data_IF_804378931277
#
_entry.id   IF_804378931277
#
_cell.length_a   1.000
_cell.length_b   1.000
_cell.length_c   1.000
_cell.angle_alpha   90.00
_cell.angle_beta   90.00
_cell.angle_gamma   90.00
#
_symmetry.space_group_name_H-M   'P 1'
#
loop_
_entity.id
_entity.type
_entity.pdbx_description
1 polymer ?
#
# COMPACT_ATOMS: atom_id res chain seq x y z
N UNK A 1 16.15 -3.85 74.20
CA UNK A 1 15.58 -4.16 75.83
C UNK A 1 14.79 -2.70 76.04
N UNK A 2 13.75 -3.99 77.20
CA UNK A 2 12.49 -3.97 77.02
C UNK A 2 11.42 -3.29 78.11
N UNK A 3 10.67 -4.05 77.72
CA UNK A 3 9.26 -4.23 78.63
C UNK A 3 7.93 -4.00 77.71
N UNK A 4 7.15 -5.28 78.01
CA UNK A 4 5.98 -5.97 78.84
C UNK A 4 5.63 -5.15 79.10
N UNK A 5 4.13 -5.18 79.60
CA UNK A 5 2.97 -5.96 80.61
C UNK A 5 1.56 -5.98 80.47
N UNK A 6 0.84 -6.74 79.55
CA UNK A 6 0.15 -7.27 80.47
C UNK A 6 -1.03 -7.35 80.91
N UNK A 7 -2.37 -8.30 81.20
CA UNK A 7 -3.36 -8.38 81.64
C UNK A 7 -4.77 -8.51 81.21
N UNK A 8 -5.22 -9.99 80.78
CA UNK A 8 -6.18 -10.35 81.21
C UNK A 8 -7.40 -9.53 81.74
N UNK A 9 -9.09 -9.51 81.34
CA UNK A 9 -10.17 -10.37 82.51
C UNK A 9 -10.96 -11.10 81.13
N UNK A 10 -11.48 -12.45 81.80
CA UNK A 10 -12.68 -12.79 80.73
C UNK A 10 -14.04 -12.47 82.01
N UNK A 11 -14.86 -12.59 81.22
CA UNK A 11 -16.22 -13.61 81.54
C UNK A 11 -18.00 -13.43 81.28
N UNK A 12 -18.53 -14.39 80.92
CA UNK A 12 -19.46 -14.50 81.23
C UNK A 12 -20.69 -13.88 80.67
N UNK A 13 -21.40 -14.50 79.91
CA UNK A 13 -22.49 -15.68 79.68
C UNK A 13 -23.80 -14.83 80.13
N UNK A 14 -24.98 -14.28 79.17
CA UNK A 14 -25.96 -14.87 79.76
C UNK A 14 -26.76 -14.75 78.32
N UNK A 15 -27.58 -15.87 78.04
CA UNK A 15 -28.80 -16.35 76.64
C UNK A 15 -29.75 -15.87 77.07
N UNK A 16 -30.86 -14.84 76.03
CA UNK A 16 -32.05 -14.61 76.32
C UNK A 16 -32.37 -15.12 74.70
N UNK A 17 -33.11 -16.01 74.66
CA UNK A 17 -34.38 -16.27 73.44
C UNK A 17 -35.23 -15.50 73.25
N UNK A 18 -35.62 -14.48 72.44
CA UNK A 18 -37.05 -13.79 71.73
C UNK A 18 -36.88 -13.88 70.28
N UNK A 19 -38.17 -14.46 70.23
CA UNK A 19 -38.96 -14.97 68.75
C UNK A 19 -39.34 -13.29 68.21
N UNK A 20 -38.70 -12.85 66.73
CA UNK A 20 -39.18 -11.76 66.22
C UNK A 20 -39.19 -11.89 64.67
N UNK A 21 -40.43 -11.98 64.15
CA UNK A 21 -41.36 -12.46 63.18
C UNK A 21 -40.77 -11.30 61.88
N UNK A 22 -40.37 -12.68 60.83
CA UNK A 22 -39.86 -12.01 59.84
C UNK A 22 -41.21 -11.13 58.99
N UNK A 23 -40.69 -10.39 58.60
CA UNK A 23 -41.42 -9.61 57.54
C UNK A 23 -40.14 -9.52 56.35
N UNK A 24 -40.96 -10.57 55.62
CA UNK A 24 -40.30 -10.44 53.93
C UNK A 24 -40.15 -9.42 53.38
N UNK A 25 -39.61 -8.23 52.87
CA UNK A 25 -39.72 -6.95 51.91
C UNK A 25 -38.75 -7.58 50.70
N UNK A 26 -39.80 -8.13 49.62
CA UNK A 26 -39.29 -8.36 48.45
C UNK A 26 -39.17 -7.08 47.79
N UNK A 27 -37.82 -6.53 47.89
CA UNK A 27 -37.21 -5.55 47.06
C UNK A 27 -37.35 -5.86 45.55
N UNK A 28 -38.11 -5.86 44.55
CA UNK A 28 -37.55 -5.66 43.09
C UNK A 28 -37.12 -4.92 42.60
N UNK A 29 -35.42 -5.52 42.31
CA UNK A 29 -34.50 -5.00 41.85
C UNK A 29 -34.84 -4.75 40.36
N UNK A 30 -35.11 -4.29 40.08
CA UNK A 30 -35.72 -3.61 38.55
C UNK A 30 -33.96 -2.99 38.23
N UNK A 31 -33.19 -4.17 37.95
CA UNK A 31 -31.78 -3.74 37.52
C UNK A 31 -32.18 -3.23 36.02
N UNK A 32 -32.21 -2.45 35.36
CA UNK A 32 -31.96 -1.36 34.57
C UNK A 32 -30.44 -1.38 34.03
N UNK A 33 -30.37 -2.46 33.68
CA UNK A 33 -29.06 -2.95 33.00
C UNK A 33 -28.82 -2.19 31.61
N UNK A 34 -27.94 -0.97 32.01
CA UNK A 34 -27.15 -0.10 30.67
C UNK A 34 -26.62 -0.85 30.38
N UNK A 35 -26.02 -1.57 29.28
CA UNK A 35 -25.04 -2.38 29.12
C UNK A 35 -24.38 -1.32 27.75
N UNK A 36 -23.59 -0.61 28.37
CA UNK A 36 -22.49 0.35 28.66
C UNK A 36 -22.15 -0.56 26.63
N UNK A 37 -22.12 0.43 25.86
CA UNK A 37 -21.70 0.21 24.28
C UNK A 37 -20.39 -0.81 24.32
N UNK A 38 -20.20 -1.92 23.94
CA UNK A 38 -18.98 -2.92 24.05
C UNK A 38 -18.44 -1.50 22.72
N UNK A 39 -16.90 -1.19 23.40
CA UNK A 39 -15.64 -0.70 22.82
C UNK A 39 -15.92 -1.94 21.47
N UNK A 40 -16.11 -1.39 20.40
CA UNK A 40 -15.98 -2.02 18.98
C UNK A 40 -14.30 -2.08 18.81
N UNK A 41 -14.39 -3.08 18.79
CA UNK A 41 -12.82 -3.95 18.26
C UNK A 41 -12.21 -2.94 17.39
N UNK A 42 -11.06 -2.30 17.57
CA UNK A 42 -10.45 -1.70 16.23
C UNK A 42 -10.32 -2.58 15.12
N UNK A 43 -10.79 -1.92 13.64
CA UNK A 43 -11.02 -2.86 12.66
C UNK A 43 -9.27 -3.12 11.57
N UNK A 44 -9.00 -4.11 12.03
CA UNK A 44 -7.93 -4.10 10.59
C UNK A 44 -8.24 -3.07 9.12
N UNK A 45 -7.16 -2.75 8.69
CA UNK A 45 -7.08 -2.05 7.43
C UNK A 45 -6.68 -3.17 6.48
N UNK A 46 -6.91 -2.70 5.29
CA UNK A 46 -6.80 -3.33 4.09
C UNK A 46 -6.23 -2.54 3.23
N UNK A 47 -5.20 -2.61 2.65
CA UNK A 47 -4.63 -1.69 1.18
C UNK A 47 -4.17 -3.11 0.16
N UNK A 48 -5.21 -2.14 -0.50
CA UNK A 48 -4.78 -2.96 -2.06
C UNK A 48 -3.76 -2.50 -3.00
N UNK A 49 -2.80 -3.03 -3.42
CA UNK A 49 -2.09 -2.34 -4.53
C UNK A 49 -1.69 -3.11 -6.20
N UNK A 50 -1.92 -2.58 -7.05
CA UNK A 50 -1.75 -2.91 -8.26
C UNK A 50 -0.76 -1.93 -8.99
N UNK A 51 -0.53 -3.32 -10.10
CA UNK A 51 1.29 -2.93 -10.62
C UNK A 51 1.04 -1.98 -11.87
N UNK A 52 2.15 -1.64 -12.71
CA UNK A 52 2.43 -0.65 -13.67
C UNK A 52 0.83 -0.63 -14.59
N UNK A 53 0.59 1.08 -14.79
CA UNK A 53 -0.70 0.92 -15.32
C UNK A 53 -0.12 2.25 -16.58
N UNK A 54 -0.70 2.00 -17.40
CA UNK A 54 -0.52 3.26 -19.08
C UNK A 54 -2.12 3.08 -19.87
N UNK A 55 -2.14 4.19 -20.17
CA UNK A 55 -3.64 4.63 -21.04
C UNK A 55 -3.49 4.79 -22.57
N UNK A 56 -2.16 4.22 -23.19
CA UNK A 56 -1.86 4.14 -24.37
C UNK A 56 -2.10 3.86 -25.59
N UNK A 57 -1.71 3.48 -27.03
CA UNK A 57 -2.16 2.72 -27.37
C UNK A 57 -3.77 2.08 -28.18
N UNK A 58 -4.10 1.10 -27.88
CA UNK A 58 -5.44 0.45 -28.07
C UNK A 58 -5.87 0.88 -26.74
N UNK A 59 -5.09 0.84 -25.39
CA UNK A 59 -6.07 1.31 -24.30
C UNK A 59 -7.04 2.60 -24.45
N UNK A 60 -5.55 3.40 -24.92
CA UNK A 60 -6.28 4.65 -24.82
C UNK A 60 -7.52 4.88 -26.04
N UNK A 61 -7.31 4.20 -27.08
CA UNK A 61 -9.28 3.79 -28.15
C UNK A 61 -10.18 3.27 -27.42
N UNK A 62 -9.22 2.33 -26.45
CA UNK A 62 -10.95 1.83 -25.02
C UNK A 62 -11.56 2.94 -24.53
N UNK A 63 -10.30 3.61 -23.96
CA UNK A 63 -11.10 4.87 -23.10
C UNK A 63 -11.62 5.60 -23.83
N UNK A 64 -11.40 6.29 -25.03
CA UNK A 64 -12.05 6.99 -26.11
C UNK A 64 -13.56 6.58 -26.43
N UNK A 65 -13.49 5.16 -26.12
CA UNK A 65 -14.67 4.49 -26.65
C UNK A 65 -15.95 4.41 -25.48
N UNK A 66 -15.60 5.32 -23.93
CA UNK A 66 -15.68 5.15 -23.08
C UNK A 66 -15.95 3.49 -22.40
N UNK A 67 -14.71 3.17 -22.47
CA UNK A 67 -14.09 1.71 -21.82
C UNK A 67 -13.30 1.73 -20.54
N UNK A 68 -13.82 1.18 -19.80
CA UNK A 68 -13.63 1.28 -18.54
C UNK A 68 -12.34 0.11 -18.04
N UNK A 69 -11.41 0.00 -17.86
CA UNK A 69 -10.14 -0.91 -17.84
C UNK A 69 -10.30 -1.98 -16.64
N UNK A 70 -10.81 -0.94 -15.32
CA UNK A 70 -10.78 -1.31 -13.61
C UNK A 70 -12.19 -2.49 -13.50
N UNK A 71 -13.27 -1.87 -14.57
CA UNK A 71 -14.68 -2.73 -14.31
C UNK A 71 -14.62 -3.72 -13.63
N UNK A 72 -13.95 -4.91 -14.02
CA UNK A 72 -13.55 -6.33 -13.46
C UNK A 72 -13.36 -6.85 -11.78
N UNK A 73 -12.32 -5.68 -11.82
CA UNK A 73 -11.57 -5.42 -11.11
C UNK A 73 -12.06 -4.37 -9.41
N UNK A 74 -12.74 -3.65 -9.76
CA UNK A 74 -13.51 -2.38 -9.36
C UNK A 74 -13.52 -2.67 -7.79
N UNK A 75 -14.29 -4.01 -7.65
CA UNK A 75 -14.86 -4.27 -6.36
C UNK A 75 -14.31 -4.85 -4.91
N UNK A 76 -12.44 -5.06 -5.64
CA UNK A 76 -11.62 -5.15 -4.70
C UNK A 76 -11.15 -4.15 -4.49
N UNK A 77 -11.19 -3.14 -5.56
CA UNK A 77 -10.22 -1.50 -5.63
C UNK A 77 -11.04 -0.97 -4.12
N UNK A 78 -11.84 -1.06 -4.68
CA UNK A 78 -12.79 -0.07 -3.74
C UNK A 78 -13.86 -0.72 -2.56
N UNK A 79 -13.32 -2.13 -2.30
CA UNK A 79 -13.40 -2.83 -0.82
C UNK A 79 -11.65 -2.50 -0.13
N UNK A 80 -10.84 -2.24 -0.27
CA UNK A 80 -9.69 -1.49 -0.25
C UNK A 80 -10.05 -0.66 1.13
N UNK A 81 -9.17 -0.49 1.96
CA UNK A 81 -9.41 1.07 2.63
C UNK A 81 -8.57 2.11 2.22
N UNK A 82 -7.44 1.24 1.13
CA UNK A 82 -6.44 2.42 0.45
C UNK A 82 -6.86 1.56 -0.72
N UNK A 83 -6.29 2.25 -1.75
CA UNK A 83 -6.09 1.63 -3.39
C UNK A 83 -4.71 2.41 -4.17
N UNK A 84 -3.66 1.39 -4.24
CA UNK A 84 -2.51 2.20 -4.62
C UNK A 84 -2.17 1.46 -6.21
N UNK A 85 -1.77 2.45 -7.17
CA UNK A 85 -0.82 1.63 -8.50
C UNK A 85 0.10 2.83 -8.48
N UNK A 86 0.51 2.22 -9.91
CA UNK A 86 1.83 2.91 -10.06
C UNK A 86 1.53 3.18 -11.83
N UNK A 87 1.31 4.66 -11.94
CA UNK A 87 1.19 5.24 -13.46
C UNK A 87 2.39 5.33 -14.40
N UNK A 88 2.86 4.81 -14.90
CA UNK A 88 3.80 4.28 -15.41
C UNK A 88 3.73 5.13 -17.22
N UNK A 89 3.78 6.09 -16.99
CA UNK A 89 3.50 7.54 -18.29
C UNK A 89 3.70 8.59 -17.62
N UNK A 90 3.76 9.53 -18.47
CA UNK A 90 3.00 11.19 -18.55
C UNK A 90 1.61 11.45 -18.33
N UNK A 91 0.51 12.17 -18.44
CA UNK A 91 -0.77 12.27 -18.96
C UNK A 91 -0.46 13.96 -18.94
N UNK A 92 -0.83 14.48 -20.12
CA UNK A 92 0.20 15.98 -20.37
C UNK A 92 -0.41 16.16 -21.99
N UNK A 93 -0.97 17.36 -22.23
CA UNK A 93 -1.16 17.70 -23.66
C UNK A 93 0.05 18.49 -24.13
N UNK A 94 1.64 18.24 -23.76
CA UNK A 94 2.54 18.90 -23.93
C UNK A 94 3.58 17.82 -24.96
N UNK A 95 3.80 18.25 -26.40
CA UNK A 95 4.43 17.64 -27.40
C UNK A 95 6.13 17.71 -27.08
N UNK A 96 6.85 18.22 -26.62
CA UNK A 96 7.86 18.68 -26.41
C UNK A 96 8.50 17.02 -25.50
N UNK A 97 8.95 15.94 -25.49
CA UNK A 97 9.67 15.08 -24.82
C UNK A 97 10.74 14.36 -25.04
N UNK A 98 11.26 13.19 -24.35
CA UNK A 98 12.74 13.22 -24.45
C UNK A 98 13.33 12.19 -25.65
N UNK A 99 13.77 12.60 -25.96
CA UNK A 99 14.51 11.32 -27.04
C UNK A 99 14.56 10.20 -26.95
N UNK A 100 13.99 9.25 -26.74
CA UNK A 100 14.30 7.72 -26.35
C UNK A 100 13.43 7.12 -27.35
N UNK A 101 13.56 6.03 -26.84
CA UNK A 101 12.77 4.78 -27.71
C UNK A 101 11.39 4.71 -27.88
N UNK A 102 11.08 4.75 -26.44
CA UNK A 102 9.59 4.75 -25.56
C UNK A 102 9.22 5.73 -25.11
N UNK A 103 8.45 6.65 -25.60
CA UNK A 103 7.85 7.85 -24.57
C UNK A 103 6.12 7.55 -24.20
N UNK A 104 5.91 7.24 -22.98
CA UNK A 104 4.69 7.19 -22.78
C UNK A 104 3.76 8.51 -22.45
N UNK A 105 2.57 8.54 -22.97
CA UNK A 105 1.94 9.74 -22.61
C UNK A 105 0.35 8.72 -23.02
N UNK A 106 -0.26 9.05 -21.45
CA UNK A 106 -1.50 8.20 -21.04
C UNK A 106 -2.74 9.28 -21.70
N UNK A 107 -3.86 8.57 -22.26
CA UNK A 107 -5.12 9.13 -22.14
C UNK A 107 -5.53 9.46 -20.96
N UNK A 108 -5.89 10.81 -20.50
CA UNK A 108 -6.76 11.24 -19.11
C UNK A 108 -7.80 10.62 -18.69
N UNK A 109 -8.58 9.95 -19.85
CA UNK A 109 -9.38 9.25 -18.92
C UNK A 109 -9.10 8.11 -18.17
N UNK A 110 -8.10 7.76 -18.55
CA UNK A 110 -7.50 6.99 -17.20
C UNK A 110 -7.70 7.37 -15.82
N UNK A 111 -7.32 8.01 -15.65
CA UNK A 111 -7.34 9.06 -14.37
C UNK A 111 -8.59 9.29 -14.14
N UNK A 112 -9.80 8.97 -14.85
CA UNK A 112 -11.12 9.44 -14.11
C UNK A 112 -11.90 7.97 -13.75
N UNK A 113 -11.47 7.04 -14.44
CA UNK A 113 -11.40 5.82 -14.04
C UNK A 113 -10.84 5.06 -12.60
N UNK A 114 -9.59 5.43 -12.77
CA UNK A 114 -8.65 5.34 -11.76
C UNK A 114 -9.51 5.77 -10.48
N UNK A 115 -10.00 7.34 -10.48
CA UNK A 115 -10.67 7.43 -9.51
C UNK A 115 -12.13 7.13 -9.26
N UNK A 116 -12.97 6.97 -9.86
CA UNK A 116 -14.16 5.99 -10.40
C UNK A 116 -14.25 4.69 -9.68
N UNK A 117 -13.13 3.93 -9.72
CA UNK A 117 -12.93 2.47 -9.46
C UNK A 117 -12.26 2.33 -8.44
N UNK A 118 -11.70 3.28 -7.15
CA UNK A 118 -11.44 3.16 -5.85
C UNK A 118 -9.82 3.50 -5.56
N UNK A 119 -9.30 4.10 -6.77
CA UNK A 119 -7.71 4.54 -6.61
C UNK A 119 -7.48 5.36 -6.00
N UNK A 120 -7.22 5.69 -5.11
CA UNK A 120 -6.47 6.53 -3.72
C UNK A 120 -5.02 7.13 -3.78
N UNK A 121 -4.31 6.74 -4.12
CA UNK A 121 -3.05 6.86 -4.11
C UNK A 121 -2.01 6.43 -5.64
N UNK A 122 -1.34 7.35 -6.23
CA UNK A 122 -0.91 6.80 -7.92
C UNK A 122 0.99 7.52 -7.33
N UNK A 123 1.52 6.13 -7.60
CA UNK A 123 3.26 6.36 -7.61
C UNK A 123 3.64 7.04 -8.80
N UNK A 124 4.35 8.12 -8.98
CA UNK A 124 4.92 8.28 -10.63
C UNK A 124 6.50 8.16 -10.47
N UNK A 125 6.95 7.80 -9.51
CA UNK A 125 8.41 7.06 -9.37
C UNK A 125 8.72 5.80 -10.35
N UNK A 126 9.08 6.53 -11.56
CA UNK A 126 9.28 5.66 -12.36
C UNK A 126 10.14 6.04 -13.70
N UNK A 127 10.51 5.30 -14.76
CA UNK A 127 11.57 5.87 -15.50
C UNK A 127 10.64 6.55 -17.18
N UNK A 128 9.12 6.53 -16.98
CA UNK A 128 8.20 7.41 -17.98
C UNK A 128 7.59 8.20 -17.22
N UNK A 129 7.83 9.07 -15.92
CA UNK A 129 7.09 10.02 -14.87
C UNK A 129 7.70 11.60 -16.38
N UNK A 130 8.92 11.16 -16.36
CA UNK A 130 9.47 12.34 -17.04
C UNK A 130 9.27 12.41 -18.49
N UNK A 131 8.89 11.34 -19.26
CA UNK A 131 8.91 11.41 -20.56
C UNK A 131 8.40 12.30 -21.56
N UNK A 132 7.78 13.95 -20.84
CA UNK A 132 7.44 15.29 -21.25
C UNK A 132 8.31 15.74 -20.48
N UNK A 133 9.09 15.44 -20.25
CA UNK A 133 10.94 16.78 -18.74
C UNK A 133 9.94 17.10 -17.71
N UNK A 134 10.27 18.23 -17.23
CA UNK A 134 10.00 18.45 -16.28
C UNK A 134 8.36 19.25 -16.36
N UNK A 135 8.01 19.89 -17.30
CA UNK A 135 6.51 20.14 -17.16
C UNK A 135 6.08 19.29 -17.50
N UNK A 136 5.99 17.94 -18.42
CA UNK A 136 4.93 17.09 -17.79
C UNK A 136 4.24 16.19 -16.53
N UNK A 137 6.13 16.42 -15.82
CA UNK A 137 5.57 15.85 -14.68
C UNK A 137 4.61 16.55 -13.60
N UNK A 138 5.13 18.04 -13.82
CA UNK A 138 3.89 18.90 -13.60
C UNK A 138 2.75 18.83 -13.67
N UNK A 139 2.59 18.74 -14.99
CA UNK A 139 1.21 18.61 -15.49
C UNK A 139 0.20 17.32 -15.16
N UNK A 140 1.45 16.07 -15.06
CA UNK A 140 1.03 14.92 -14.52
C UNK A 140 0.01 14.89 -13.04
N UNK A 141 0.78 15.57 -12.29
CA UNK A 141 0.65 15.96 -10.68
C UNK A 141 -0.81 17.06 -10.73
N UNK A 142 -0.79 17.80 -11.51
CA UNK A 142 -1.89 18.64 -11.87
C UNK A 142 -3.02 17.83 -12.11
N UNK A 143 -3.17 16.95 -13.46
CA UNK A 143 -4.03 15.99 -13.51
C UNK A 143 -4.40 14.91 -12.36
N UNK A 144 -3.53 14.72 -11.83
CA UNK A 144 -3.66 13.17 -10.87
C UNK A 144 -4.72 14.53 -9.53
N UNK A 145 -3.88 15.35 -9.20
CA UNK A 145 -4.78 16.45 -7.86
C UNK A 145 -5.85 16.80 -8.56
N UNK A 146 -5.63 17.46 -9.48
CA UNK A 146 -7.39 17.93 -10.20
C UNK A 146 -8.21 16.45 -9.87
N UNK A 147 -8.09 15.25 -9.76
CA UNK A 147 -9.29 14.62 -9.43
C UNK A 147 -9.13 13.82 -8.25
N UNK A 148 -8.23 14.40 -7.08
CA UNK A 148 -8.29 13.76 -5.78
C UNK A 148 -7.19 12.78 -5.58
N UNK A 149 -6.36 12.49 -6.72
CA UNK A 149 -6.01 11.33 -6.78
C UNK A 149 -4.25 11.55 -5.81
N UNK A 150 -3.99 11.15 -4.71
CA UNK A 150 -3.01 11.02 -4.15
C UNK A 150 -1.31 11.07 -4.75
N UNK A 151 -0.53 11.62 -4.83
CA UNK A 151 0.99 10.98 -5.64
C UNK A 151 1.85 11.12 -4.79
N UNK A 152 2.53 9.73 -4.48
CA UNK A 152 3.96 9.39 -4.12
C UNK A 152 4.81 9.37 -5.57
N UNK A 153 6.52 9.13 -4.96
CA UNK A 153 7.30 9.59 -6.01
C UNK A 153 7.94 10.42 -7.18
N UNK A 154 6.57 11.61 -7.13
CA UNK A 154 7.35 12.76 -7.77
C UNK A 154 6.63 13.83 -7.07
N UNK A 155 7.16 15.06 -7.35
CA UNK A 155 7.02 15.87 -6.68
C UNK A 155 7.13 17.41 -7.73
N UNK A 156 6.23 18.72 -7.30
CA UNK A 156 6.97 19.94 -8.34
C UNK A 156 8.39 20.66 -7.62
N UNK A 157 9.08 19.67 -6.95
CA UNK A 157 10.26 20.03 -5.87
C UNK A 157 10.97 18.75 -5.51
N UNK A 158 12.04 19.04 -5.28
CA UNK A 158 12.94 17.51 -4.70
C UNK A 158 12.18 17.59 -3.02
N UNK A 159 11.82 18.58 -2.48
CA UNK A 159 11.21 18.25 -0.77
C UNK A 159 9.77 17.52 -1.25
N UNK A 160 8.54 17.91 -1.97
CA UNK A 160 7.47 17.14 -2.61
C UNK A 160 7.71 15.84 -3.03
N UNK A 161 8.29 15.49 -3.58
CA UNK A 161 9.00 14.15 -4.20
C UNK A 161 9.42 13.25 -2.97
N UNK A 162 10.24 13.93 -2.46
CA UNK A 162 10.71 12.62 -1.23
C UNK A 162 9.11 13.14 0.01
N UNK A 163 8.69 13.55 0.11
CA UNK A 163 6.88 13.65 1.48
C UNK A 163 6.50 12.94 1.43
N UNK A 164 6.22 11.67 2.37
CA UNK A 164 5.39 10.61 2.48
C UNK A 164 4.10 11.15 2.55
N UNK A 165 3.22 10.55 1.99
CA UNK A 165 1.93 11.09 1.98
C UNK A 165 1.00 10.04 3.12
N UNK A 166 0.67 10.96 4.35
CA UNK A 166 0.25 10.17 5.04
C UNK A 166 -1.01 9.88 5.19
N UNK A 167 -1.71 9.08 5.24
CA UNK A 167 -3.10 8.41 5.03
C UNK A 167 -3.81 7.98 6.21
N UNK A 168 -4.57 9.18 7.39
CA UNK A 168 -5.36 8.49 8.84
C UNK A 168 -6.18 7.79 8.39
N UNK A 169 -6.31 6.05 8.69
CA UNK A 169 -7.65 4.97 8.25
C UNK A 169 -7.71 4.67 10.05
N UNK A 170 -9.27 5.35 9.81
CA UNK A 170 -9.57 5.11 11.54
C UNK A 170 -8.74 4.90 12.41
N UNK A 171 -7.98 6.32 12.31
CA UNK A 171 -7.26 6.70 13.63
C UNK A 171 -5.72 5.87 13.46
N UNK A 172 -5.15 5.22 12.52
CA UNK A 172 -4.11 4.78 12.45
C UNK A 172 -3.44 5.21 10.73
N UNK A 173 -2.57 5.85 11.52
CA UNK A 173 -2.13 6.87 10.31
C UNK A 173 -0.83 5.88 9.32
N UNK A 174 -1.18 6.06 8.45
CA UNK A 174 0.35 5.09 7.71
C UNK A 174 1.15 5.73 6.54
N UNK A 175 2.12 6.04 6.33
CA UNK A 175 2.87 6.49 5.56
C UNK A 175 3.34 5.98 4.21
N UNK A 176 3.35 6.86 2.96
CA UNK A 176 3.52 6.14 1.71
C UNK A 176 4.43 6.95 0.82
N UNK A 177 5.47 6.18 0.74
CA UNK A 177 6.68 6.94 -0.06
C UNK A 177 6.58 6.29 -1.40
N UNK A 178 6.92 6.84 -2.57
CA UNK A 178 7.67 6.32 -4.05
C UNK A 178 8.54 6.21 -4.14
N UNK A 179 9.34 5.36 -4.44
CA UNK A 179 10.97 5.31 -4.92
C UNK A 179 11.09 5.01 -6.34
N UNK A 180 11.92 5.42 -7.18
CA UNK A 180 12.43 5.58 -8.59
C UNK A 180 13.60 5.06 -8.50
N UNK A 181 13.80 3.48 -8.52
CA UNK A 181 15.89 3.13 -8.79
C UNK A 181 15.46 3.07 -10.29
N UNK A 182 14.49 2.78 -10.99
CA UNK A 182 14.88 2.77 -12.48
C UNK A 182 13.69 4.05 -12.74
N UNK A 183 14.50 5.34 -13.01
CA UNK A 183 14.23 6.88 -13.66
C UNK A 183 14.55 6.98 -14.72
N UNK A 184 13.86 8.29 -15.43
CA UNK A 184 14.17 8.70 -16.63
C UNK A 184 15.34 9.48 -17.31
N UNK A 185 16.38 9.37 -16.10
CA UNK A 185 17.85 9.65 -15.57
C UNK A 185 17.53 11.36 -15.20
N UNK A 186 19.01 11.86 -15.56
CA UNK A 186 19.03 13.09 -14.42
C UNK A 186 18.36 14.27 -14.53
N UNK A 187 17.64 14.54 -15.83
CA UNK A 187 16.60 15.40 -16.07
C UNK A 187 15.44 15.02 -15.93
N UNK A 188 15.17 14.25 -15.02
CA UNK A 188 13.65 13.99 -14.53
C UNK A 188 13.41 13.53 -12.95
N UNK A 189 15.18 13.94 -12.42
CA UNK A 189 14.86 13.32 -11.03
C UNK A 189 14.19 15.25 -10.16
N UNK A 190 13.46 14.86 -9.58
CA UNK A 190 13.01 16.58 -8.77
C UNK A 190 14.68 16.74 -7.53
N UNK A 191 14.73 18.08 -7.82
CA UNK A 191 15.98 18.68 -7.15
C UNK A 191 15.55 20.42 -6.94
N UNK A 192 15.73 20.77 -5.45
CA UNK A 192 15.33 22.23 -5.08
C UNK A 192 13.65 22.55 -5.62
N UNK A 193 13.61 23.14 -6.23
CA UNK A 193 12.79 23.96 -6.95
C UNK A 193 12.05 22.95 -8.44
N UNK A 194 12.64 22.29 -8.95
CA UNK A 194 12.57 21.25 -9.83
C UNK A 194 11.56 19.89 -10.03
N UNK A 195 10.87 20.04 -10.28
CA UNK A 195 9.76 19.07 -10.85
C UNK A 195 10.54 17.50 -11.31
N UNK A 196 10.15 16.30 -11.04
CA UNK A 196 10.57 15.02 -10.88
C UNK A 196 10.51 14.28 -10.26
N UNK A 197 11.02 13.24 -10.25
CA UNK A 197 10.56 11.91 -9.75
C UNK A 197 11.79 11.78 -8.46
N UNK A 198 11.39 10.91 -7.49
CA UNK A 198 12.78 10.49 -6.45
C UNK A 198 13.84 10.29 -7.15
N UNK A 199 15.09 10.40 -6.36
CA UNK A 199 16.07 9.74 -7.29
C UNK A 199 16.36 8.22 -6.32
N UNK A 200 16.07 6.84 -6.66
CA UNK A 200 16.39 5.80 -5.80
C UNK A 200 17.83 5.35 -5.95
N UNK A 201 18.56 6.04 -6.05
CA UNK A 201 20.64 5.45 -6.09
C UNK A 201 20.66 6.31 -4.77
N UNK A 202 20.26 7.12 -3.88
CA UNK A 202 20.37 8.09 -3.06
C UNK A 202 19.98 7.21 -1.88
N UNK A 203 20.59 6.39 -1.43
CA UNK A 203 20.37 5.26 -0.44
C UNK A 203 20.41 6.24 0.90
N UNK A 204 21.14 6.91 1.34
CA UNK A 204 20.85 8.26 2.73
C UNK A 204 20.27 8.93 2.41
N UNK A 205 19.07 9.16 1.67
CA UNK A 205 18.09 10.13 1.26
C UNK A 205 17.06 9.41 1.44
N UNK A 206 16.96 8.28 0.82
CA UNK A 206 15.87 6.72 0.98
C UNK A 206 15.74 6.60 2.72
N UNK A 207 16.94 6.62 3.53
CA UNK A 207 16.83 6.17 4.62
C UNK A 207 16.16 7.13 5.47
N UNK A 208 16.53 8.05 5.06
CA UNK A 208 15.84 9.44 6.49
C UNK A 208 14.41 9.64 5.80
N UNK A 209 14.09 9.59 4.74
CA UNK A 209 12.71 9.79 4.03
C UNK A 209 12.39 8.25 5.34
N UNK A 210 12.17 6.91 5.08
CA UNK A 210 11.86 6.09 5.48
C UNK A 210 11.64 6.64 7.29
N UNK A 211 12.53 6.91 7.56
CA UNK A 211 13.03 7.01 9.22
C UNK A 211 11.67 8.25 9.66
N UNK A 212 12.12 9.23 9.14
CA UNK A 212 11.16 10.83 9.15
C UNK A 212 9.93 10.06 8.98
N UNK A 213 9.34 9.05 7.98
CA UNK A 213 7.55 8.87 7.34
C UNK A 213 7.49 7.89 9.03
N UNK A 214 8.02 7.04 9.60
CA UNK A 214 7.86 5.97 10.56
C UNK A 214 7.90 6.86 12.10
N UNK A 215 8.33 8.69 12.02
CA UNK A 215 8.05 9.33 13.24
C UNK A 215 6.98 9.61 12.71
N UNK A 216 5.91 9.76 11.82
CA UNK A 216 4.64 10.32 11.45
C UNK A 216 3.88 9.05 11.57
N UNK A 217 4.03 8.04 11.12
CA UNK A 217 3.17 7.10 10.78
C UNK A 217 3.24 5.66 11.76
N UNK A 218 2.19 4.55 11.75
CA UNK A 218 2.20 3.36 12.35
C UNK A 218 2.65 2.12 11.65
N UNK A 219 2.55 2.51 10.37
CA UNK A 219 3.08 1.70 9.12
C UNK A 219 3.92 2.84 8.27
N UNK A 220 4.81 2.25 7.22
CA UNK A 220 5.56 3.07 6.48
C UNK A 220 5.25 1.87 4.96
N UNK A 221 4.53 2.17 4.17
CA UNK A 221 4.97 1.79 2.75
C UNK A 221 5.22 2.25 1.44
N UNK A 222 6.80 1.54 0.97
CA UNK A 222 7.39 2.05 -0.13
C UNK A 222 6.59 1.29 -1.58
N UNK A 223 6.18 2.19 -2.24
CA UNK A 223 6.42 1.94 -3.61
C UNK A 223 7.43 1.65 -4.43
N UNK A 224 7.76 0.82 -5.27
CA UNK A 224 9.36 1.22 -5.76
C UNK A 224 9.29 0.94 -7.15
N UNK A 225 9.84 1.11 -8.04
CA UNK A 225 9.82 1.06 -9.87
C UNK A 225 11.15 0.43 -9.26
N UNK A 226 11.52 -0.91 -9.92
CA UNK A 226 12.85 -1.12 -9.93
C UNK A 226 13.49 -2.49 -10.34
N UNK A 227 14.78 -3.03 -10.39
CA UNK A 227 14.67 -4.18 -11.10
C UNK A 227 15.45 -4.39 -12.27
N UNK A 228 15.03 -5.46 -13.17
CA UNK A 228 15.46 -5.60 -14.81
C UNK A 228 14.12 -6.11 -15.41
N UNK A 229 13.89 -5.46 -16.52
CA UNK A 229 12.58 -5.92 -17.27
C UNK A 229 12.84 -7.68 -17.85
N UNK A 230 11.38 -8.13 -17.73
CA UNK A 230 11.33 -9.17 -18.12
C UNK A 230 11.69 -10.11 -17.39
N UNK A 231 12.57 -10.43 -16.25
CA UNK A 231 12.94 -11.00 -15.03
C UNK A 231 11.90 -11.46 -13.94
N UNK A 232 11.47 -12.58 -13.49
CA UNK A 232 10.84 -12.79 -12.93
C UNK A 232 11.46 -13.41 -11.61
N UNK A 233 12.53 -13.32 -11.44
CA UNK A 233 13.49 -13.06 -10.13
C UNK A 233 13.91 -11.97 -9.75
N UNK A 234 13.96 -11.28 -8.27
CA UNK A 234 14.91 -10.05 -8.13
C UNK A 234 16.09 -10.23 -7.96
N UNK A 235 16.65 -9.44 -8.52
CA UNK A 235 18.15 -9.21 -8.22
C UNK A 235 18.72 -8.83 -6.72
N UNK A 236 20.11 -9.91 -6.98
CA UNK A 236 20.33 -9.61 -5.08
C UNK A 236 20.10 -8.53 -4.41
N UNK A 237 21.12 -7.36 -5.56
CA UNK A 237 20.76 -6.00 -4.79
C UNK A 237 19.73 -5.73 -4.56
N UNK A 238 18.31 -6.34 -4.98
CA UNK A 238 17.32 -5.68 -4.74
C UNK A 238 16.73 -6.25 -3.27
N UNK A 239 17.06 -7.75 -3.16
CA UNK A 239 17.34 -8.05 -2.05
C UNK A 239 17.84 -7.94 -1.07
N UNK A 240 19.00 -7.28 -1.03
CA UNK A 240 19.95 -6.48 0.24
C UNK A 240 19.17 -4.97 0.33
N UNK A 241 19.23 -4.58 -0.63
CA UNK A 241 18.36 -3.11 -0.34
C UNK A 241 17.06 -3.14 0.29
N UNK A 242 15.84 -4.33 0.06
CA UNK A 242 14.73 -4.68 0.77
C UNK A 242 15.06 -4.81 2.30
N UNK A 243 15.90 -5.42 2.54
CA UNK A 243 16.69 -5.58 3.97
C UNK A 243 16.98 -4.26 4.95
N UNK A 244 17.69 -3.43 4.22
CA UNK A 244 18.42 -2.35 4.54
C UNK A 244 17.32 -1.23 4.61
N UNK A 245 15.48 -1.02 4.21
CA UNK A 245 14.56 -0.16 3.83
C UNK A 245 13.53 -0.69 5.36
N UNK A 246 13.57 -2.02 5.53
CA UNK A 246 12.82 -3.00 6.56
C UNK A 246 13.52 -2.42 7.93
N UNK A 247 15.03 -2.33 7.75
CA UNK A 247 15.67 -2.70 9.12
C UNK A 247 15.52 -0.99 9.32
N UNK A 248 15.32 0.35 8.49
CA UNK A 248 15.34 1.81 8.68
C UNK A 248 13.69 2.13 9.07
N UNK A 249 12.94 1.20 8.86
CA UNK A 249 11.38 1.23 9.67
C UNK A 249 10.80 1.16 8.61
N UNK A 250 10.85 0.81 6.97
CA UNK A 250 9.43 -0.09 6.19
C UNK A 250 8.46 -0.85 6.68
N UNK A 251 7.83 -0.65 6.69
CA UNK A 251 6.88 -2.19 7.13
C UNK A 251 6.05 -3.33 5.58
N UNK A 252 5.75 -2.48 4.30
CA UNK A 252 5.61 -2.97 3.64
C UNK A 252 6.55 -2.53 2.26
N UNK A 253 7.24 -3.52 1.10
CA UNK A 253 7.81 -2.80 0.00
C UNK A 253 7.22 -3.44 -0.55
N UNK A 254 6.54 -2.93 -2.12
CA UNK A 254 5.74 -3.02 -3.52
C UNK A 254 6.61 -2.75 -4.13
N UNK A 255 6.86 -3.66 -5.39
CA UNK A 255 7.43 -3.24 -6.31
C UNK A 255 6.69 -3.70 -8.03
N UNK A 256 7.35 -2.59 -8.59
CA UNK A 256 6.96 -2.63 -10.02
C UNK A 256 8.42 -2.62 -10.93
N UNK A 257 8.31 -2.40 -12.46
CA UNK A 257 9.31 -2.00 -13.46
C UNK A 257 9.27 -3.29 -14.53
N UNK A 258 9.72 -4.80 -13.64
CA UNK A 258 9.84 -5.52 -14.53
C UNK A 258 9.38 -6.07 -15.63
N UNK A 259 7.69 -5.97 -15.77
CA UNK A 259 6.59 -6.15 -16.49
C UNK A 259 6.79 -7.77 -15.97
N UNK A 260 7.02 -8.33 -15.45
CA UNK A 260 6.59 -9.76 -14.69
C UNK A 260 6.66 -9.37 -13.03
N UNK A 261 5.56 -10.24 -12.77
CA UNK A 261 5.61 -10.93 -12.11
C UNK A 261 6.47 -11.49 -10.76
N UNK A 262 7.46 -10.92 -9.64
CA UNK A 262 8.45 -11.61 -8.85
C UNK A 262 7.93 -12.15 -7.92
N UNK A 263 7.68 -12.80 -6.78
CA UNK A 263 7.99 -13.27 -5.63
C UNK A 263 7.64 -12.58 -4.46
N UNK A 264 6.66 -12.58 -3.66
CA UNK A 264 6.65 -12.01 -2.15
C UNK A 264 6.64 -12.82 -1.39
N UNK A 265 7.33 -12.18 -0.50
CA UNK A 265 7.55 -12.51 0.87
C UNK A 265 6.71 -12.22 2.21
N UNK A 266 6.28 -12.90 3.21
CA UNK A 266 5.64 -12.10 4.46
C UNK A 266 6.52 -12.73 5.67
N UNK A 267 6.88 -12.20 6.00
CA UNK A 267 7.72 -12.55 7.10
C UNK A 267 7.76 -11.96 8.93
N UNK A 268 7.28 -12.10 9.69
CA UNK A 268 7.82 -11.47 11.03
C UNK A 268 7.30 -10.04 11.27
N UNK A 269 5.98 -10.02 10.43
CA UNK A 269 4.85 -8.93 10.29
C UNK A 269 5.32 -7.98 9.13
N UNK A 270 6.29 -8.21 8.56
CA UNK A 270 7.06 -7.22 7.27
C UNK A 270 6.46 -8.07 5.88
N UNK A 271 6.74 -6.96 4.87
CA UNK A 271 6.26 -7.61 3.38
C UNK A 271 7.37 -7.14 2.61
N UNK A 272 7.58 -7.59 1.28
CA UNK A 272 7.91 -7.43 0.46
C UNK A 272 7.73 -8.14 -1.13
N UNK A 273 7.12 -7.39 -1.85
CA UNK A 273 6.31 -7.64 -3.04
C UNK A 273 7.17 -7.37 -4.26
N UNK A 274 8.14 -8.13 -4.33
CA UNK A 274 9.03 -8.07 -5.72
C UNK A 274 9.20 -6.64 -6.84
N UNK A 275 7.86 -7.65 -7.65
CA UNK A 275 7.28 -6.58 -8.28
C UNK A 275 5.70 -7.70 -8.46
N UNK A 276 4.20 -6.49 -8.82
CA UNK A 276 3.22 -6.80 -8.97
C UNK A 276 2.93 -7.07 -10.44
N UNK A 277 4.26 -6.82 -11.66
CA UNK A 277 3.91 -6.90 -12.57
C UNK A 277 2.88 -6.02 -13.53
N UNK A 278 2.52 -6.15 -14.65
CA UNK A 278 1.96 -5.09 -15.16
C UNK A 278 0.05 -4.94 -14.81
N UNK A 279 -0.59 -4.25 -14.59
CA UNK A 279 -1.73 -4.22 -13.74
C UNK A 279 -2.84 -3.53 -15.59
N UNK A 280 -2.79 -2.38 -15.69
CA UNK A 280 -3.21 -1.83 -17.28
C UNK A 280 -2.56 -1.24 -17.64
N UNK A 281 -2.08 -1.95 -18.88
CA UNK A 281 -1.21 -1.87 -19.72
C UNK A 281 -0.57 -2.48 -21.05
N UNK A 282 -0.33 -2.08 -21.63
CA UNK A 282 -0.59 -2.37 -23.56
C UNK A 282 0.04 -3.13 -24.24
N UNK A 283 0.23 -4.26 -23.41
CA UNK A 283 0.86 -5.47 -23.84
C UNK A 283 0.41 -6.08 -24.27
N UNK A 284 0.64 -6.89 -25.51
CA UNK A 284 0.09 -7.81 -26.84
C UNK A 284 -0.27 -8.96 -26.36
N UNK A 285 0.40 -9.64 -25.74
CA UNK A 285 0.57 -11.15 -25.20
C UNK A 285 1.53 -11.59 -24.21
N UNK A 286 1.99 -12.67 -23.84
CA UNK A 286 2.58 -13.49 -23.71
C UNK A 286 3.28 -13.33 -22.22
N UNK A 287 3.77 -13.46 -21.75
CA UNK A 287 4.01 -13.89 -19.60
C UNK A 287 3.16 -11.94 -19.41
N UNK A 288 3.80 -11.25 -20.10
CA UNK A 288 3.35 -9.75 -19.74
C UNK A 288 1.97 -9.45 -19.49
N UNK A 289 1.30 -10.60 -19.85
CA UNK A 289 -0.61 -10.26 -19.44
C UNK A 289 -0.67 -11.08 -18.00
N UNK A 290 0.20 -11.71 -17.24
CA UNK A 290 -0.13 -12.27 -16.34
C UNK A 290 -0.17 -10.93 -15.28
N UNK A 291 -1.20 -10.38 -13.83
CA UNK A 291 -1.31 -9.49 -13.40
C UNK A 291 -2.19 -10.04 -12.29
N UNK A 292 -2.09 -8.79 -11.32
CA UNK A 292 -3.23 -8.94 -9.96
C UNK A 292 -3.04 -7.88 -9.00
N UNK A 293 -3.80 -7.94 -7.93
CA UNK A 293 -3.83 -7.20 -6.81
C UNK A 293 -3.13 -7.91 -5.58
N UNK A 294 -1.93 -7.16 -4.72
CA UNK A 294 -1.50 -7.26 -3.66
C UNK A 294 -2.75 -7.00 -2.49
N UNK A 295 -2.88 -7.96 -1.69
CA UNK A 295 -3.74 -7.11 -0.33
C UNK A 295 -2.90 -7.74 0.91
N UNK A 296 -2.33 -6.17 1.70
CA UNK A 296 -1.83 -6.22 2.73
C UNK A 296 -3.16 -6.11 3.78
N UNK A 297 -3.05 -6.78 4.90
CA UNK A 297 -3.72 -6.12 6.05
C UNK A 297 -3.16 -6.23 7.26
N UNK A 298 -2.97 -4.74 8.15
CA UNK A 298 -2.62 -3.75 8.85
C UNK A 298 -3.22 -4.61 10.08
N UNK A 299 -3.10 -4.49 11.38
CA UNK A 299 -3.90 -4.68 12.89
C UNK A 299 -3.39 -3.05 12.87
N UNK A 300 -3.96 -2.43 13.48
CA UNK A 300 -4.80 -1.10 14.16
C UNK A 300 -3.46 0.04 14.46
N UNK A 301 -2.16 -1.04 15.14
CA UNK A 301 -1.04 -0.70 15.61
C UNK A 301 0.19 -0.39 14.37
N UNK A 302 -0.80 -0.83 13.01
CA UNK A 302 -0.19 -0.90 11.84
C UNK A 302 1.14 -1.82 11.65
N UNK A 303 0.44 -2.79 12.40
CA UNK A 303 1.91 -4.00 11.94
C UNK A 303 1.34 -4.98 10.58
N UNK A 304 1.93 -5.62 9.65
CA UNK A 304 1.59 -5.88 9.16
C UNK A 304 1.18 -7.78 9.25
N UNK A 305 -0.35 -7.92 9.15
CA UNK A 305 -0.83 -9.44 9.97
C UNK A 305 -1.21 -10.49 8.61
N UNK A 306 -1.45 -9.97 7.39
CA UNK A 306 -1.44 -10.73 6.35
C UNK A 306 -0.94 -10.35 4.97
N UNK A 307 -0.54 -10.68 3.83
CA UNK A 307 -0.68 -10.42 2.82
C UNK A 307 -0.90 -11.53 1.68
N UNK A 308 -1.76 -11.29 0.64
CA UNK A 308 -2.47 -11.99 -0.23
C UNK A 308 -2.50 -11.67 -1.14
N UNK A 309 -1.72 -12.25 -2.24
CA UNK A 309 -2.09 -11.95 -3.90
C UNK A 309 -3.47 -12.40 -4.59
N UNK A 310 -3.78 -11.41 -5.26
CA UNK A 310 -5.15 -11.91 -6.17
C UNK A 310 -4.51 -11.95 -7.60
N UNK A 311 -4.86 -13.07 -8.34
CA UNK A 311 -4.19 -13.24 -9.67
C UNK A 311 -5.05 -12.82 -10.85
N UNK A 312 -4.70 -12.07 -11.17
CA UNK A 312 -5.95 -11.41 -12.54
C UNK A 312 -4.98 -11.51 -14.37
N UNK A 313 -5.38 -11.20 -15.10
CA UNK A 313 -5.11 -11.07 -16.35
C UNK A 313 -5.35 -10.09 -17.09
N UNK A 314 -4.41 -9.49 -17.64
CA UNK A 314 -4.68 -8.35 -18.83
C UNK A 314 -5.63 -8.88 -19.87
N UNK A 315 -6.29 -8.19 -20.80
CA UNK A 315 -6.80 -8.81 -22.08
C UNK A 315 -6.03 -7.67 -22.78
N UNK A 316 -5.15 -8.68 -23.69
CA UNK A 316 -4.26 -7.73 -24.76
C UNK A 316 -5.04 -6.92 -26.11
N UNK A 317 -6.48 -6.93 -26.01
CA UNK A 317 -6.95 -6.67 -27.20
C UNK A 317 -7.75 -5.13 -26.44
N UNK A 318 -7.46 -4.67 -24.86
CA UNK A 318 -8.17 -3.34 -24.95
C UNK A 318 -7.64 -3.03 -23.23
N UNK A 319 -6.40 -3.83 -22.84
CA UNK A 319 -5.95 -3.82 -21.63
C UNK A 319 -6.61 -3.76 -20.04
N UNK A 320 -8.31 -4.08 -20.04
CA UNK A 320 -8.69 -4.25 -19.57
C UNK A 320 -8.70 -5.59 -18.55
N UNK A 321 -8.75 -5.33 -17.14
CA UNK A 321 -8.30 -6.91 -16.19
C UNK A 321 -9.06 -7.63 -15.81
N UNK A 322 -9.03 -8.67 -15.41
CA UNK A 322 -9.66 -9.45 -15.26
C UNK A 322 -9.12 -10.44 -14.04
N UNK A 323 -9.78 -10.96 -12.96
CA UNK A 323 -9.78 -11.80 -11.83
C UNK A 323 -9.23 -13.61 -12.49
N UNK A 324 -8.47 -14.09 -12.33
CA UNK A 324 -8.61 -15.74 -12.63
C UNK A 324 -10.16 -16.24 -12.13
N UNK A 325 -10.23 -17.37 -12.25
CA UNK A 325 -11.02 -18.11 -11.90
C UNK A 325 -10.28 -19.33 -10.72
N UNK A 326 -11.33 -19.57 -10.11
CA UNK A 326 -10.19 -20.53 -8.69
C UNK A 326 -9.99 -21.30 -9.05
N UNK A 327 -9.85 -21.82 -10.29
CA UNK A 327 -9.02 -23.11 -10.34
C UNK A 327 -7.62 -22.58 -11.04
N UNK A 328 -8.28 -21.44 -11.77
CA UNK A 328 -6.67 -21.00 -12.38
C UNK A 328 -5.78 -20.24 -11.37
N UNK A 329 -6.36 -19.52 -10.27
CA UNK A 329 -6.00 -18.51 -9.21
C UNK A 329 -5.17 -18.93 -8.48
N UNK A 330 -5.25 -20.27 -8.18
CA UNK A 330 -4.10 -21.08 -7.11
C UNK A 330 -3.40 -21.41 -7.62
N UNK A 331 -3.14 -22.10 -9.04
CA UNK A 331 -1.68 -22.49 -9.45
C UNK A 331 -0.97 -20.47 -9.79
N UNK A 332 -1.49 -19.49 -10.12
CA UNK A 332 -0.94 -18.40 -10.65
C UNK A 332 -0.99 -18.14 -9.26
N UNK A 333 -1.32 -18.18 -7.85
CA UNK A 333 -0.80 -17.92 -6.54
C UNK A 333 0.71 -18.54 -6.20
N UNK A 334 0.88 -19.80 -6.38
CA UNK A 334 1.84 -20.95 -6.04
C UNK A 334 2.61 -20.31 -7.13
N UNK A 335 3.06 -19.79 -8.54
CA UNK A 335 3.69 -19.27 -9.51
C UNK A 335 4.52 -17.74 -8.76
N UNK A 336 3.29 -16.74 -8.42
CA UNK A 336 3.80 -15.66 -7.75
C UNK A 336 4.36 -15.71 -6.39
N UNK A 337 4.35 -17.17 -5.93
CA UNK A 337 5.19 -17.91 -4.40
C UNK A 337 6.35 -18.12 -4.66
N UNK A 338 6.73 -18.36 -5.97
CA UNK A 338 7.78 -19.18 -6.50
C UNK A 338 9.18 -18.90 -5.91
N UNK A 339 10.09 -20.31 -5.99
CA UNK A 339 11.46 -20.21 -5.43
C UNK A 339 12.53 -18.94 -6.30
N UNK A 340 12.86 -18.25 -5.68
CA UNK A 340 14.36 -17.75 -6.73
C UNK A 340 15.22 -18.12 -5.88
N UNK A 341 16.53 -18.06 -6.83
CA UNK A 341 17.67 -19.15 -5.70
C UNK A 341 18.14 -17.51 -5.00
N UNK A 342 18.05 -15.91 -5.43
CA UNK A 342 18.51 -15.41 -5.02
C UNK A 342 17.42 -14.95 -3.49
N UNK A 343 16.53 -15.74 -3.19
CA UNK A 343 15.93 -15.60 -2.15
C UNK A 343 16.21 -16.66 -1.08
N UNK A 344 17.19 -17.91 -1.53
CA UNK A 344 17.50 -18.75 -0.77
C UNK A 344 18.30 -18.21 0.24
N UNK A 345 19.78 -17.32 0.17
CA UNK A 345 20.24 -16.62 1.06
C UNK A 345 20.29 -15.57 2.04
N UNK A 346 19.02 -16.04 2.35
CA UNK A 346 18.42 -14.66 3.94
C UNK A 346 17.39 -15.46 4.61
#
# INVERSE_FOLDING_TARGET
>A
SPREIGGFFLSRIANVKKIALAIIATFALTSCGSTAPVPKQPENITIAFAGDTNGIDHISRYLNSGGDPFKNVKDVLTSADISVVNLESAVTTLTEHQDKQYVFNSNPYLLDWMKTDGIDIVNIGNNHAGDFLREGVTETIKNLTDRKLQVIGGGNSGREAWTAKVVDVRGTKIAFLGIAKINGGAGTVASGDYAGTTDGWDEQVIELAIKAAARQAKAVILYVHWGVEEQTCPQASDVEIAQKWLAAGATAIIGSHPHRQQPYVFKDGKVIDYSLGNFVYYIKGGEGVKSGVGLLTLNPEGQAINYKFKPAVINPANGSVWFLKQSDSKKATLEKQGSCSTLKSN
#
